data_IF_509991925568
#
_entry.id   IF_509991925568
#
_cell.length_a   1.000
_cell.length_b   1.000
_cell.length_c   1.000
_cell.angle_alpha   90.00
_cell.angle_beta   90.00
_cell.angle_gamma   90.00
#
_symmetry.space_group_name_H-M   'P 1'
#
loop_
_entity.id
_entity.type
_entity.pdbx_description
1 polymer ?
#
# COMPACT_ATOMS: atom_id res chain seq x y z
N UNK A 1 6.29 -7.47 -24.63
CA UNK A 1 5.35 -6.65 -23.77
C UNK A 1 3.89 -7.56 -23.92
N UNK A 2 3.33 -8.54 -25.17
CA UNK A 2 2.74 -9.00 -24.85
C UNK A 2 2.75 -10.62 -24.02
N UNK A 3 3.76 -11.20 -23.72
CA UNK A 3 4.29 -12.18 -22.72
C UNK A 3 4.43 -11.66 -21.25
N UNK A 4 4.74 -10.46 -21.04
CA UNK A 4 4.64 -10.09 -19.35
C UNK A 4 3.62 -10.37 -18.85
N UNK A 5 2.24 -9.82 -20.02
CA UNK A 5 0.53 -9.83 -19.44
C UNK A 5 -0.12 -11.13 -19.64
N UNK A 6 0.63 -11.73 -20.25
CA UNK A 6 -0.35 -13.25 -20.99
C UNK A 6 0.95 -14.39 -19.83
N UNK A 7 2.02 -13.92 -19.39
CA UNK A 7 2.72 -15.08 -18.83
C UNK A 7 2.39 -16.17 -17.49
N UNK A 8 1.11 -15.55 -17.33
CA UNK A 8 -0.01 -17.08 -16.17
C UNK A 8 -0.33 -17.75 -16.99
N UNK A 9 -0.77 -17.73 -18.79
CA UNK A 9 -1.36 -18.55 -19.88
C UNK A 9 -0.28 -19.68 -20.16
N UNK A 10 0.90 -19.96 -19.48
CA UNK A 10 2.12 -20.62 -20.03
C UNK A 10 2.45 -21.35 -19.18
N UNK A 11 1.23 -21.76 -18.05
CA UNK A 11 1.89 -22.78 -17.25
C UNK A 11 2.75 -22.53 -16.76
N UNK A 12 3.41 -21.18 -16.52
CA UNK A 12 4.77 -21.42 -15.81
C UNK A 12 4.57 -21.38 -14.06
N UNK A 13 5.47 -22.02 -13.48
CA UNK A 13 5.52 -22.25 -12.17
C UNK A 13 5.32 -20.63 -11.35
N UNK A 14 4.25 -20.32 -10.50
CA UNK A 14 4.50 -18.71 -9.69
C UNK A 14 5.58 -18.33 -9.36
N UNK A 15 6.38 -19.30 -8.56
CA UNK A 15 7.66 -18.59 -8.30
C UNK A 15 8.71 -18.10 -8.97
N UNK A 16 8.68 -19.18 -10.59
CA UNK A 16 9.77 -18.50 -11.80
C UNK A 16 9.42 -17.15 -12.12
N UNK A 17 7.48 -17.25 -12.35
CA UNK A 17 6.65 -15.84 -12.75
C UNK A 17 7.23 -14.73 -11.35
N UNK A 18 7.08 -14.95 -10.31
CA UNK A 18 7.44 -14.08 -9.14
C UNK A 18 9.21 -13.10 -9.92
N UNK A 19 9.53 -14.29 -9.80
CA UNK A 19 11.62 -13.97 -10.23
C UNK A 19 11.83 -13.47 -11.10
N UNK A 20 10.60 -13.29 -11.78
CA UNK A 20 10.90 -12.59 -13.54
C UNK A 20 9.98 -11.21 -13.32
N UNK A 21 9.02 -11.35 -12.63
CA UNK A 21 8.40 -10.00 -12.87
C UNK A 21 8.90 -8.97 -11.69
N UNK A 22 9.40 -9.32 -10.60
CA UNK A 22 10.35 -8.87 -9.16
C UNK A 22 11.62 -8.45 -10.39
N UNK A 23 12.41 -8.99 -11.10
CA UNK A 23 14.05 -8.73 -11.82
C UNK A 23 13.27 -7.47 -12.74
N UNK A 24 11.90 -6.92 -13.39
CA UNK A 24 11.36 -6.75 -14.57
C UNK A 24 11.07 -5.20 -13.32
N UNK A 25 10.97 -4.90 -12.37
CA UNK A 25 10.64 -3.86 -11.43
C UNK A 25 11.78 -2.91 -11.46
N UNK A 26 12.55 -3.41 -11.76
CA UNK A 26 14.31 -2.65 -12.14
C UNK A 26 14.25 -2.04 -13.73
N UNK A 27 13.78 -2.63 -14.51
CA UNK A 27 13.92 -2.31 -15.93
C UNK A 27 13.83 -0.55 -16.03
N UNK A 28 14.37 0.12 -17.14
CA UNK A 28 14.85 1.04 -17.16
C UNK A 28 13.57 1.77 -17.63
N UNK A 29 12.72 1.07 -18.58
CA UNK A 29 11.32 1.62 -19.24
C UNK A 29 10.34 1.20 -18.28
N UNK A 30 9.23 2.53 -17.77
CA UNK A 30 7.89 2.90 -16.99
C UNK A 30 7.31 1.64 -17.32
N UNK A 31 6.43 1.15 -18.63
CA UNK A 31 6.06 0.46 -18.90
C UNK A 31 6.14 -0.97 -18.71
N UNK A 32 7.71 -1.42 -18.80
CA UNK A 32 7.97 -2.85 -18.14
C UNK A 32 7.56 -3.01 -16.82
N UNK A 33 8.10 -2.06 -15.72
CA UNK A 33 7.99 -1.63 -14.57
C UNK A 33 6.57 -2.18 -13.94
N UNK A 34 5.24 -1.16 -14.28
CA UNK A 34 4.32 -1.06 -14.00
C UNK A 34 3.72 -2.56 -14.83
N UNK A 35 3.99 -2.89 -15.68
CA UNK A 35 3.56 -4.65 -16.29
C UNK A 35 4.13 -5.65 -15.12
N UNK A 36 4.80 -5.65 -14.90
CA UNK A 36 6.17 -6.32 -13.86
C UNK A 36 5.43 -6.21 -12.27
N UNK A 37 4.86 -4.89 -12.00
CA UNK A 37 3.99 -4.77 -10.82
C UNK A 37 2.75 -4.97 -11.11
N UNK A 38 1.73 -5.00 -12.00
CA UNK A 38 0.98 -5.60 -12.57
C UNK A 38 0.93 -7.67 -12.17
N UNK A 39 2.13 -7.98 -12.47
CA UNK A 39 2.33 -9.12 -12.78
C UNK A 39 2.47 -9.57 -11.07
N UNK A 40 2.89 -8.98 -9.99
CA UNK A 40 3.41 -9.51 -8.88
C UNK A 40 1.81 -9.23 -7.90
N UNK A 41 1.27 -7.96 -8.64
CA UNK A 41 -0.30 -8.29 -7.62
C UNK A 41 -0.98 -9.29 -8.45
N UNK A 42 -0.97 -9.45 -9.49
CA UNK A 42 -1.20 -10.36 -10.13
C UNK A 42 -1.21 -12.12 -9.40
N UNK A 43 -0.13 -12.40 -8.92
CA UNK A 43 0.27 -14.09 -8.21
C UNK A 43 -0.21 -13.80 -6.54
N UNK A 44 -0.83 -12.90 -6.15
CA UNK A 44 -1.39 -13.11 -5.00
C UNK A 44 -2.68 -13.66 -5.19
N UNK A 45 -3.26 -14.25 -5.98
CA UNK A 45 -4.11 -15.24 -6.69
C UNK A 45 -3.71 -16.66 -6.35
N UNK A 46 -2.35 -16.44 -6.16
CA UNK A 46 -2.24 -17.93 -5.78
C UNK A 46 -1.64 -18.58 -4.67
N UNK A 47 -2.24 -19.36 -4.00
CA UNK A 47 -2.35 -19.38 -2.79
C UNK A 47 -0.90 -20.44 -2.12
N UNK A 48 -0.05 -20.09 -3.26
CA UNK A 48 1.59 -20.85 -3.16
C UNK A 48 2.34 -19.95 -2.44
N UNK A 49 2.04 -18.73 -1.85
CA UNK A 49 3.28 -17.74 -1.05
C UNK A 49 3.13 -17.46 0.12
N UNK A 50 3.61 -18.52 1.18
CA UNK A 50 3.80 -18.73 2.25
C UNK A 50 5.19 -18.32 2.92
N UNK A 51 6.01 -17.99 2.37
CA UNK A 51 7.24 -17.20 2.51
C UNK A 51 7.51 -16.06 3.01
N UNK A 52 7.34 -15.83 4.12
CA UNK A 52 7.15 -13.81 5.16
C UNK A 52 8.29 -13.12 4.79
N UNK A 53 9.35 -13.93 4.30
CA UNK A 53 10.54 -13.18 3.26
C UNK A 53 10.36 -12.47 1.89
N UNK A 54 9.65 -13.42 1.22
CA UNK A 54 9.60 -13.46 -0.33
C UNK A 54 8.34 -12.12 -0.22
N UNK A 55 6.95 -12.64 0.88
CA UNK A 55 6.18 -11.54 1.05
C UNK A 55 6.59 -9.94 1.12
N UNK A 56 7.67 -10.27 2.52
CA UNK A 56 8.30 -8.86 3.08
C UNK A 56 8.80 -8.37 1.75
N UNK A 57 9.93 -8.86 0.96
CA UNK A 57 10.57 -8.34 0.14
C UNK A 57 9.78 -7.79 -1.23
N UNK A 58 8.78 -8.24 -1.40
CA UNK A 58 7.43 -7.57 -2.70
C UNK A 58 6.51 -6.97 -2.73
N UNK A 59 6.64 -6.51 -0.59
CA UNK A 59 5.74 -5.17 -0.08
C UNK A 59 6.68 -3.94 -0.04
N UNK A 60 8.63 -4.55 0.27
CA UNK A 60 8.89 -3.50 0.10
C UNK A 60 9.80 -2.72 -1.57
N UNK A 61 9.57 -3.41 -1.84
CA UNK A 61 9.80 -3.53 -3.83
C UNK A 61 8.74 -2.86 -3.99
N UNK A 62 7.15 -2.56 -3.51
CA UNK A 62 5.93 -1.71 -3.86
C UNK A 62 7.16 -0.35 -2.95
N UNK A 63 6.90 -0.89 -1.69
CA UNK A 63 7.06 0.49 -1.36
C UNK A 63 7.87 1.71 -1.85
N UNK A 64 8.97 1.25 -2.38
CA UNK A 64 10.21 1.69 -3.16
C UNK A 64 9.59 2.82 -4.49
N UNK A 65 8.86 1.85 -5.34
CA UNK A 65 8.50 2.48 -6.33
C UNK A 65 6.82 3.13 -6.28
N UNK A 66 6.49 3.41 -4.91
CA UNK A 66 5.67 4.46 -4.74
C UNK A 66 6.25 5.89 -4.82
N UNK A 67 7.70 5.65 -5.18
CA UNK A 67 8.58 7.29 -5.38
C UNK A 67 8.79 6.93 -6.90
N UNK A 68 8.55 6.35 -7.63
CA UNK A 68 9.13 6.24 -8.61
C UNK A 68 8.25 7.76 -9.88
N UNK A 69 9.40 8.09 -10.49
CA UNK A 69 8.97 9.12 -11.47
C UNK A 69 7.22 8.88 -12.47
N UNK A 70 7.37 7.92 -12.84
CA UNK A 70 6.02 7.87 -13.88
C UNK A 70 4.80 7.47 -12.86
N UNK A 71 4.16 7.93 -13.19
CA UNK A 71 2.52 7.97 -12.18
C UNK A 71 1.83 6.72 -12.39
N UNK A 72 1.77 6.13 -13.74
CA UNK A 72 1.59 4.82 -14.07
C UNK A 72 2.02 3.62 -13.26
N UNK A 73 3.44 4.00 -12.86
CA UNK A 73 4.25 3.04 -11.90
C UNK A 73 4.33 3.27 -10.76
N UNK A 74 3.82 4.40 -10.06
CA UNK A 74 3.22 4.64 -8.67
C UNK A 74 1.59 3.94 -8.59
N UNK A 75 0.67 4.02 -9.79
CA UNK A 75 -0.58 3.70 -9.49
C UNK A 75 -0.22 1.83 -9.26
N UNK A 76 0.40 1.23 -10.14
CA UNK A 76 0.63 0.07 -9.65
C UNK A 76 1.62 -0.45 -8.64
N UNK A 77 2.12 0.37 -8.11
CA UNK A 77 3.45 0.20 -6.80
C UNK A 77 2.05 -0.13 -5.35
N UNK A 78 1.07 1.30 -5.65
CA UNK A 78 -0.09 1.39 -4.63
C UNK A 78 -0.81 -0.04 -4.55
N UNK A 79 -1.15 -1.17 -5.36
CA UNK A 79 -1.90 -2.25 -5.89
C UNK A 79 -0.58 -2.95 -4.94
N UNK A 80 0.52 -3.02 -5.15
CA UNK A 80 1.58 -4.04 -4.87
C UNK A 80 1.28 -3.65 -3.24
N UNK A 81 1.39 -2.77 -2.79
CA UNK A 81 1.41 -2.24 -1.31
C UNK A 81 0.49 -3.09 -0.60
N UNK A 82 -0.39 -2.67 -1.55
CA UNK A 82 -2.11 -3.20 -1.01
C UNK A 82 -2.16 -4.91 -0.77
N UNK A 83 -1.96 -5.28 -1.69
CA UNK A 83 -1.92 -6.52 -1.88
C UNK A 83 -1.27 -7.60 -0.82
N UNK A 84 0.10 -7.27 -1.48
CA UNK A 84 1.60 -7.67 -0.76
C UNK A 84 1.25 -7.41 0.92
N UNK A 85 1.42 -6.39 0.90
CA UNK A 85 0.60 -5.67 2.62
C UNK A 85 0.03 -6.49 3.10
N UNK A 86 -1.23 -6.71 2.78
CA UNK A 86 -2.54 -7.48 3.36
C UNK A 86 -1.77 -8.94 3.18
N UNK A 87 -1.22 -9.98 2.65
CA UNK A 87 -0.50 -11.07 3.11
C UNK A 87 0.61 -11.05 3.55
N UNK A 88 1.40 -9.61 3.91
CA UNK A 88 2.21 -9.46 5.21
C UNK A 88 1.30 -9.57 6.33
N UNK A 89 0.40 -8.60 6.54
CA UNK A 89 -0.44 -8.72 7.83
C UNK A 89 -0.52 -9.83 8.23
N UNK A 90 -0.88 -10.81 7.26
CA UNK A 90 -1.78 -12.38 7.72
C UNK A 90 -0.60 -13.38 7.76
N UNK A 91 0.88 -13.12 7.30
CA UNK A 91 1.79 -14.23 7.62
C UNK A 91 2.36 -13.50 8.67
N UNK A 92 2.02 -12.59 9.51
CA UNK A 92 2.75 -12.34 10.37
C UNK A 92 1.92 -12.48 12.24
N UNK A 93 2.47 -12.97 13.14
CA UNK A 93 2.04 -13.01 14.67
C UNK A 93 0.91 -12.04 14.64
N UNK A 94 -0.17 -12.56 15.54
CA UNK A 94 -0.80 -11.83 16.06
C UNK A 94 -0.41 -10.44 16.48
N UNK A 95 0.15 -10.45 17.62
CA UNK A 95 0.88 -9.44 18.42
C UNK A 95 1.69 -8.25 17.19
N UNK A 96 2.38 -8.51 15.86
CA UNK A 96 2.60 -8.21 14.97
C UNK A 96 1.48 -7.47 14.15
N UNK A 97 0.38 -7.73 13.95
CA UNK A 97 -0.49 -7.45 12.80
C UNK A 97 -0.82 -5.85 12.87
N UNK A 98 -1.22 -5.67 13.81
CA UNK A 98 -1.38 -4.13 14.20
C UNK A 98 -0.20 -3.15 14.07
N UNK A 99 0.30 -3.72 13.88
CA UNK A 99 1.75 -2.61 13.78
C UNK A 99 2.00 -2.47 12.32
N UNK A 100 2.04 -4.23 11.71
CA UNK A 100 2.04 -4.34 10.30
C UNK A 100 1.09 -3.26 9.24
N UNK A 101 0.25 -3.70 9.65
CA UNK A 101 -1.75 -2.93 9.37
C UNK A 101 -1.54 -1.71 9.13
N UNK A 102 -1.19 -0.77 10.52
CA UNK A 102 -0.51 0.57 10.81
C UNK A 102 0.38 0.84 9.92
N UNK A 103 1.03 0.19 9.55
CA UNK A 103 2.70 0.33 8.94
C UNK A 103 2.24 0.52 6.88
N UNK A 104 1.29 -0.52 6.45
CA UNK A 104 1.01 -0.77 5.42
C UNK A 104 0.17 0.52 4.90
N UNK A 105 -1.26 0.72 6.47
CA UNK A 105 -2.43 2.30 5.93
C UNK A 105 -1.42 3.41 5.68
N UNK A 106 -0.54 3.85 6.62
CA UNK A 106 0.55 4.92 6.18
C UNK A 106 1.23 4.73 5.00
N UNK A 107 1.77 3.89 4.66
CA UNK A 107 2.37 4.20 3.42
C UNK A 107 1.32 4.39 2.17
N UNK A 108 0.23 3.58 1.71
CA UNK A 108 -0.75 4.11 1.24
C UNK A 108 -1.46 5.49 1.49
N UNK A 109 -1.75 5.75 2.41
CA UNK A 109 -1.97 7.21 3.12
C UNK A 109 -1.16 8.64 2.62
N UNK A 110 0.29 7.95 2.23
CA UNK A 110 1.11 8.82 1.72
C UNK A 110 0.86 9.51 0.41
N UNK A 111 0.30 8.63 -0.54
CA UNK A 111 -0.07 8.46 -1.95
C UNK A 111 -1.44 9.32 -2.23
N UNK A 112 -2.03 9.43 -0.73
CA UNK A 112 -3.32 10.36 -0.81
C UNK A 112 -3.12 11.80 -1.64
N UNK A 113 -1.95 12.29 -1.23
CA UNK A 113 -1.69 12.96 -2.24
C UNK A 113 -0.70 13.61 -3.46
N UNK A 114 -0.52 12.46 -4.32
CA UNK A 114 -0.19 12.45 -5.19
C UNK A 114 -0.38 13.28 -6.19
N UNK A 115 0.53 13.96 -7.09
CA UNK A 115 0.27 14.62 -8.12
C UNK A 115 -0.88 14.25 -9.18
N UNK A 116 -0.76 13.53 -9.38
CA UNK A 116 -1.59 12.45 -10.34
C UNK A 116 -2.81 12.09 -9.73
N UNK A 117 -4.17 12.38 -10.19
CA UNK A 117 -5.68 11.91 -9.46
C UNK A 117 -5.53 10.77 -9.55
N UNK A 118 -5.07 9.54 -10.63
CA UNK A 118 -5.24 8.43 -11.43
C UNK A 118 -4.31 7.51 -9.98
N UNK A 119 -3.38 8.57 -8.91
CA UNK A 119 -2.90 8.00 -8.03
C UNK A 119 -3.37 7.70 -6.89
N UNK A 120 -3.81 9.16 -6.77
CA UNK A 120 -4.48 9.50 -5.41
C UNK A 120 -5.80 8.52 -5.46
N UNK A 121 -6.79 8.14 -6.98
CA UNK A 121 -7.69 7.52 -6.68
C UNK A 121 -7.42 5.63 -6.52
N UNK A 122 -6.49 5.23 -6.64
CA UNK A 122 -5.59 3.86 -6.34
C UNK A 122 -5.26 3.85 -5.18
N UNK A 123 -4.55 4.95 -4.64
CA UNK A 123 -4.87 5.22 -3.18
C UNK A 123 -5.84 4.86 -1.96
N UNK A 124 -6.78 5.47 -2.07
CA UNK A 124 -8.09 5.77 -2.06
C UNK A 124 -8.84 4.13 -1.62
N UNK A 125 -8.98 3.40 -2.68
CA UNK A 125 -9.29 2.03 -3.14
C UNK A 125 -8.34 1.27 -2.35
N UNK A 126 -7.13 1.42 -2.13
CA UNK A 126 -6.14 0.79 -1.44
C UNK A 126 -6.01 1.03 0.15
N UNK A 127 -6.78 1.80 0.90
CA UNK A 127 -6.57 2.53 2.13
C UNK A 127 -8.25 1.84 2.79
N UNK A 128 -9.04 1.43 2.10
CA UNK A 128 -10.38 1.25 2.08
C UNK A 128 -10.44 0.09 2.46
N UNK A 129 -9.58 -0.99 2.21
CA UNK A 129 -9.51 -2.45 2.24
C UNK A 129 -8.70 -2.77 3.47
N UNK A 130 -7.90 -2.00 4.04
CA UNK A 130 -7.12 -2.17 5.23
C UNK A 130 -8.23 -2.54 6.86
N UNK A 131 -8.42 -3.38 7.10
CA UNK A 131 -9.57 -3.70 8.09
C UNK A 131 -8.96 -3.71 9.82
N UNK A 132 -7.83 -3.00 9.80
CA UNK A 132 -7.22 -2.78 11.32
C UNK A 132 -6.36 -1.89 11.33
N UNK A 133 -6.46 -0.82 12.19
CA UNK A 133 -5.69 0.70 12.08
C UNK A 133 -6.02 0.98 13.93
N UNK A 134 -5.16 1.48 14.30
CA UNK A 134 -4.66 1.93 15.79
C UNK A 134 -5.53 3.08 15.60
N UNK A 135 -6.44 3.84 16.74
CA UNK A 135 -7.10 4.96 16.66
C UNK A 135 -5.99 5.78 16.65
N UNK A 136 -4.79 6.09 17.00
CA UNK A 136 -3.82 6.99 16.91
C UNK A 136 -3.32 7.82 15.67
N UNK A 137 -3.62 6.28 15.00
CA UNK A 137 -3.26 6.69 13.27
C UNK A 137 -4.18 7.17 12.50
N UNK A 138 -5.58 6.65 12.89
CA UNK A 138 -7.05 6.72 12.76
C UNK A 138 -7.23 8.57 12.34
N UNK A 139 -7.26 9.05 13.55
CA UNK A 139 -7.22 10.31 14.65
C UNK A 139 -5.64 11.13 13.75
N UNK A 140 -4.93 10.74 13.22
CA UNK A 140 -4.26 11.48 12.99
C UNK A 140 -4.47 12.08 11.38
N UNK A 141 -4.91 10.62 10.44
CA UNK A 141 -5.23 10.74 8.89
C UNK A 141 -6.65 12.01 9.01
N UNK A 142 -7.23 11.87 10.15
CA UNK A 142 -8.36 12.74 10.21
C UNK A 142 -8.50 14.21 10.47
N UNK A 143 -7.08 14.37 11.35
CA UNK A 143 -6.55 15.87 11.65
C UNK A 143 -5.83 16.87 11.09
N UNK A 144 -6.16 17.89 10.61
CA UNK A 144 -5.56 18.82 10.06
C UNK A 144 -3.97 18.83 10.49
N UNK A 145 -3.99 19.47 11.77
CA UNK A 145 -2.55 18.94 12.40
C UNK A 145 -2.06 17.48 12.94
N UNK A 146 -0.85 17.73 12.55
CA UNK A 146 0.33 16.29 12.88
C UNK A 146 -0.33 15.92 14.48
N UNK A 147 -0.58 15.37 14.93
CA UNK A 147 -0.55 15.23 16.21
C UNK A 147 0.79 14.22 16.97
N UNK A 148 0.91 14.52 18.21
CA UNK A 148 2.42 13.82 18.64
C UNK A 148 1.78 12.24 18.73
N UNK A 149 2.72 11.32 18.04
CA UNK A 149 2.67 10.14 17.80
C UNK A 149 3.48 9.29 19.06
N UNK A 150 2.74 8.43 19.27
CA UNK A 150 2.83 7.66 20.95
C UNK A 150 4.31 7.32 20.48
N UNK A 151 5.58 7.43 21.22
CA UNK A 151 6.81 6.66 20.80
C UNK A 151 6.51 5.26 21.18
N UNK A 152 6.61 4.47 20.09
CA UNK A 152 6.87 2.87 20.53
C UNK A 152 9.02 2.96 20.53
N UNK A 153 9.26 1.83 20.74
CA UNK A 153 10.88 1.40 21.27
C UNK A 153 11.17 1.00 19.96
N UNK A 154 12.22 1.47 19.71
CA UNK A 154 13.42 0.87 18.32
C UNK A 154 13.59 -0.64 18.10
N UNK A 155 13.30 -0.64 16.95
CA UNK A 155 13.40 -2.18 16.31
C UNK A 155 13.98 -1.61 15.32
N UNK A 156 15.29 -2.23 15.00
CA UNK A 156 16.18 -2.63 13.71
C UNK A 156 15.87 -3.10 13.27
N UNK A 157 14.89 -2.48 11.87
CA UNK A 157 14.96 -2.96 10.72
C UNK A 157 14.48 -2.13 9.83
N UNK A 158 14.99 -1.99 8.62
CA UNK A 158 15.56 -0.51 7.58
C UNK A 158 14.05 -0.28 7.08
N UNK A 159 13.08 -0.62 7.56
CA UNK A 159 11.40 -0.27 7.04
C UNK A 159 10.57 0.63 8.35
N UNK A 160 10.75 0.09 9.42
CA UNK A 160 9.70 -0.15 10.63
C UNK A 160 10.23 0.87 11.77
N UNK A 161 10.98 1.74 12.31
CA UNK A 161 10.57 2.83 13.55
C UNK A 161 10.62 4.56 12.80
N UNK A 162 12.18 4.53 12.36
CA UNK A 162 11.71 6.59 12.54
C UNK A 162 11.43 6.59 11.04
N UNK A 163 10.87 5.88 10.36
CA UNK A 163 9.60 5.68 9.05
C UNK A 163 8.47 5.74 9.61
N UNK A 164 7.86 5.74 10.91
CA UNK A 164 6.47 5.59 11.22
C UNK A 164 5.90 6.85 11.61
N UNK A 165 6.96 7.94 12.70
CA UNK A 165 6.96 9.13 12.99
C UNK A 165 6.69 10.04 11.79
N UNK A 166 7.07 9.66 10.69
CA UNK A 166 7.51 10.42 9.40
C UNK A 166 6.39 10.01 8.03
N UNK A 167 6.16 8.96 8.56
CA UNK A 167 5.11 8.17 7.80
C UNK A 167 3.78 8.87 8.52
N UNK A 168 3.10 9.12 9.54
CA UNK A 168 2.01 9.31 10.34
C UNK A 168 2.02 10.82 9.72
N UNK A 169 2.78 12.03 9.92
CA UNK A 169 3.10 13.08 9.80
C UNK A 169 2.85 13.26 8.19
N UNK A 170 3.34 12.53 7.69
CA UNK A 170 2.79 12.66 5.88
C UNK A 170 1.49 12.04 5.88
N UNK A 171 0.80 10.91 6.62
CA UNK A 171 -1.08 10.44 6.66
C UNK A 171 -1.26 11.87 7.23
N UNK A 172 -0.80 12.87 8.24
CA UNK A 172 -2.05 14.12 8.59
C UNK A 172 -2.44 14.30 7.57
N UNK A 173 -4.32 14.33 8.04
CA UNK A 173 -5.04 14.91 7.07
C UNK A 173 -5.27 14.12 6.09
N UNK A 174 -4.65 13.36 5.93
CA UNK A 174 -5.11 12.53 4.32
C UNK A 174 -6.62 12.58 3.90
N UNK A 175 -7.80 12.49 4.94
CA UNK A 175 -9.24 12.21 4.39
C UNK A 175 -9.37 13.97 4.40
N UNK A 176 -9.13 14.55 5.12
CA UNK A 176 -9.44 15.81 4.93
C UNK A 176 -9.24 16.42 3.35
N UNK A 177 -7.62 16.44 3.25
CA UNK A 177 -7.41 16.17 1.68
C UNK A 177 -8.32 15.57 0.82
N UNK A 178 -8.79 14.37 0.99
CA UNK A 178 -9.31 13.24 -0.10
C UNK A 178 -11.31 14.23 0.09
N UNK A 179 -11.47 14.88 1.05
CA UNK A 179 -13.00 15.48 1.21
C UNK A 179 -12.74 17.20 0.00
N UNK A 180 -11.25 18.13 0.49
CA UNK A 180 -11.16 19.20 -0.23
C UNK A 180 -10.51 18.97 -1.81
N UNK A 181 -11.06 17.31 -2.54
CA UNK A 181 -9.81 17.42 -3.28
C UNK A 181 -10.46 18.65 -4.41
N UNK A 182 -9.95 18.49 -5.72
CA UNK A 182 -10.40 19.22 -6.58
C UNK A 182 -11.01 18.32 -8.06
N UNK A 183 -10.58 16.77 -7.79
CA UNK A 183 -11.62 15.59 -8.16
C UNK A 183 -12.99 15.18 -8.05
N UNK A 184 -14.07 15.03 -8.56
CA UNK A 184 -14.93 14.64 -7.69
C UNK A 184 -15.26 13.00 -7.43
N UNK A 185 -14.43 12.34 -8.39
CA UNK A 185 -14.09 10.90 -7.80
C UNK A 185 -13.36 10.38 -6.38
N UNK A 186 -12.44 11.43 -6.49
CA UNK A 186 -11.85 11.44 -5.08
C UNK A 186 -12.94 11.58 -3.81
N UNK A 187 -13.14 13.01 -4.09
CA UNK A 187 -14.52 12.71 -3.08
C UNK A 187 -15.70 11.71 -2.88
N UNK A 188 -15.71 10.80 -3.58
CA UNK A 188 -16.66 10.11 -3.77
C UNK A 188 -16.25 8.77 -3.22
N UNK A 189 -14.68 8.47 -3.86
CA UNK A 189 -14.32 7.46 -2.59
C UNK A 189 -14.09 7.50 -1.63
N UNK A 190 -13.60 8.93 -0.95
CA UNK A 190 -13.30 9.24 0.45
C UNK A 190 -14.89 8.73 1.07
N UNK A 191 -15.84 9.46 0.90
CA UNK A 191 -17.31 9.48 1.68
C UNK A 191 -17.89 8.01 1.38
N UNK A 192 -17.25 7.63 0.16
CA UNK A 192 -18.06 6.16 0.69
C UNK A 192 -17.15 4.78 0.31
N UNK A 193 -16.09 4.98 0.75
CA UNK A 193 -15.34 3.58 0.74
C UNK A 193 -14.20 3.59 2.14
N UNK A 194 -13.74 4.72 2.43
CA UNK A 194 -12.82 4.98 3.38
C UNK A 194 -13.58 5.34 4.17
N UNK A 195 -14.33 6.57 5.02
CA UNK A 195 -15.32 7.08 5.64
C UNK A 195 -16.14 5.89 6.57
N UNK A 196 -16.58 4.75 5.57
CA UNK A 196 -17.63 3.70 6.12
C UNK A 196 -16.69 2.77 7.41
N UNK A 197 -15.05 2.23 6.45
CA UNK A 197 -14.71 1.79 7.13
C UNK A 197 -13.70 2.60 8.51
N UNK A 198 -13.62 3.68 8.74
CA UNK A 198 -13.18 4.51 9.39
C UNK A 198 -13.92 4.34 10.65
N UNK A 199 -15.69 5.03 9.90
CA UNK A 199 -16.93 4.57 11.53
C UNK A 199 -16.99 3.42 11.66
N UNK A 200 -17.21 2.30 11.17
CA UNK A 200 -16.99 1.21 11.73
C UNK A 200 -15.95 1.06 13.14
N UNK A 201 -14.89 1.14 12.87
CA UNK A 201 -13.46 1.29 13.31
C UNK A 201 -13.58 2.00 14.65
N UNK A 202 -14.49 2.91 14.50
CA UNK A 202 -14.81 3.57 16.31
C UNK A 202 -16.07 3.95 16.56
N UNK A 203 -17.20 2.55 16.18
CA UNK A 203 -17.82 2.14 16.79
C UNK A 203 -17.56 0.84 17.10
N UNK A 204 -16.77 0.13 16.97
CA UNK A 204 -16.69 -0.93 17.38
C UNK A 204 -15.25 -0.94 19.06
N UNK A 205 -14.85 0.19 18.95
CA UNK A 205 -13.81 0.70 20.35
C UNK A 205 -14.97 1.00 21.32
#
# INVERSE_FOLDING_TARGET
MWLLRNAKRFGVRPYVLFTVFLGFTKDPYPYVRKEALDGLVGLCKYDVFEDQTVIKGCYCRGVELLKDAEDSVRSAAVRVVSEWGQMLIAANREEDKIKWSNTVFLQLGSMVRDMNVGVRIEAFIAIGRIQMVSEDILLQTLSKKVLPVMKEKKSHSLCTADSLEILAATAAGAFVHGLEDEFFEVHWLDCNVVLPVLIIHIIHI
#
